data_IF_358232927461
#
_entry.id   IF_358232927461
#
_cell.length_a   1.000
_cell.length_b   1.000
_cell.length_c   1.000
_cell.angle_alpha   90.00
_cell.angle_beta   90.00
_cell.angle_gamma   90.00
#
_symmetry.space_group_name_H-M   'P 1'
#
loop_
_entity.id
_entity.type
_entity.pdbx_description
1 polymer ?
#
# COMPACT_ATOMS: atom_id res chain seq x y z
N UNK A 1 2.67 -4.59 6.04
CA UNK A 1 1.21 -4.49 5.55
C UNK A 1 0.81 -4.21 6.62
N UNK A 2 -0.23 -2.93 6.41
CA UNK A 2 -0.50 -2.00 7.62
C UNK A 2 -2.29 -2.77 8.31
N UNK A 3 -2.11 -2.45 9.72
CA UNK A 3 -3.59 -3.02 9.83
C UNK A 3 -4.79 -2.34 9.23
N UNK A 4 -4.92 -0.91 8.29
CA UNK A 4 -6.16 -1.02 7.22
C UNK A 4 -6.30 -2.31 6.57
N UNK A 5 -5.10 -2.87 5.94
CA UNK A 5 -5.05 -4.39 4.60
C UNK A 5 -5.57 -5.33 5.67
N UNK A 6 -4.97 -5.51 7.00
CA UNK A 6 -5.16 -6.94 7.39
C UNK A 6 -6.71 -6.63 8.22
N UNK A 7 -7.61 -5.61 8.15
CA UNK A 7 -9.06 -5.00 8.50
C UNK A 7 -9.71 -5.87 7.69
N UNK A 8 -9.10 -5.23 5.86
CA UNK A 8 -10.21 -6.25 5.16
C UNK A 8 -10.18 -6.97 4.86
N UNK A 9 -8.42 -7.58 4.95
CA UNK A 9 -9.23 -8.79 4.70
C UNK A 9 -9.70 -9.72 5.60
N UNK A 10 -9.91 -9.53 6.86
CA UNK A 10 -10.65 -10.11 7.35
C UNK A 10 -11.91 -9.83 7.73
N UNK A 11 -12.28 -8.92 6.97
CA UNK A 11 -13.76 -8.48 6.42
C UNK A 11 -13.97 -9.65 5.10
N UNK A 12 -13.18 -9.41 4.14
CA UNK A 12 -13.43 -10.59 3.28
C UNK A 12 -13.83 -12.11 3.50
N UNK A 13 -12.62 -12.47 4.50
CA UNK A 13 -12.93 -13.84 4.93
C UNK A 13 -14.23 -13.87 5.66
N UNK A 14 -14.93 -12.95 6.37
CA UNK A 14 -16.24 -13.11 7.20
C UNK A 14 -17.36 -13.31 6.10
N UNK A 15 -16.92 -12.50 5.05
CA UNK A 15 -17.99 -12.14 3.89
C UNK A 15 -18.11 -13.24 3.09
N UNK A 16 -17.02 -14.39 2.43
CA UNK A 16 -16.83 -15.48 2.08
C UNK A 16 -17.45 -16.74 2.64
N UNK A 17 -17.62 -16.21 3.99
CA UNK A 17 -18.08 -17.54 5.08
C UNK A 17 -19.92 -17.24 4.77
N UNK A 18 -20.10 -16.05 5.12
CA UNK A 18 -21.30 -15.91 5.22
C UNK A 18 -22.02 -15.94 3.36
N UNK A 19 -21.30 -16.78 2.74
CA UNK A 19 -22.15 -16.85 1.33
C UNK A 19 -22.06 -15.38 0.19
N UNK A 20 -21.85 -14.41 1.26
CA UNK A 20 -21.98 -12.72 0.09
C UNK A 20 -20.26 -12.53 -0.51
N UNK A 21 -20.59 -12.87 -1.58
CA UNK A 21 -19.80 -13.53 -2.44
C UNK A 21 -19.35 -11.60 -2.88
N UNK A 22 -20.34 -10.72 -3.30
CA UNK A 22 -19.98 -9.49 -4.01
C UNK A 22 -19.55 -8.46 -3.02
N UNK A 23 -19.84 -8.34 -1.91
CA UNK A 23 -19.30 -7.99 -0.34
C UNK A 23 -17.37 -8.34 -0.27
N UNK A 24 -17.58 -9.78 -0.31
CA UNK A 24 -16.15 -10.81 -0.36
C UNK A 24 -15.05 -9.45 -1.50
N UNK A 25 -15.40 -9.59 -3.09
CA UNK A 25 -14.77 -8.81 -4.09
C UNK A 25 -14.65 -7.63 -3.66
N UNK A 26 -15.36 -6.79 -3.01
CA UNK A 26 -15.23 -5.40 -2.87
C UNK A 26 -14.04 -5.37 -1.81
N UNK A 27 -14.36 -5.93 -0.77
CA UNK A 27 -13.47 -5.79 0.29
C UNK A 27 -11.79 -6.47 -0.36
N UNK A 28 -11.87 -7.53 -0.96
CA UNK A 28 -10.17 -7.50 -1.61
C UNK A 28 -9.84 -6.93 -2.82
N UNK A 29 -10.57 -6.08 -3.07
CA UNK A 29 -10.18 -4.95 -4.38
C UNK A 29 -9.70 -3.99 -3.74
N UNK A 30 -10.29 -3.83 -2.29
CA UNK A 30 -9.79 -2.75 -1.02
C UNK A 30 -8.35 -3.07 -0.40
N UNK A 31 -8.72 -3.84 -0.42
CA UNK A 31 -7.24 -4.47 0.42
C UNK A 31 -5.85 -4.85 -0.83
N UNK A 32 -6.24 -4.97 -1.90
CA UNK A 32 -5.33 -5.35 -3.45
C UNK A 32 -4.92 -3.44 -3.56
N UNK A 33 -6.10 -2.49 -3.38
CA UNK A 33 -5.57 -1.77 -3.73
C UNK A 33 -4.41 -0.56 -2.76
N UNK A 34 -4.89 -0.84 -1.22
CA UNK A 34 -3.84 -0.48 -0.30
C UNK A 34 -2.56 -0.66 -0.06
N UNK A 35 -2.12 -2.30 -0.54
CA UNK A 35 -1.17 -3.08 -0.97
C UNK A 35 -0.41 -2.91 -1.90
N UNK A 36 -0.73 -2.14 -3.35
CA UNK A 36 -0.54 -1.51 -4.30
C UNK A 36 0.19 0.20 -4.11
N UNK A 37 -0.91 0.53 -2.81
CA UNK A 37 -0.06 2.04 -2.54
C UNK A 37 0.80 1.99 -1.95
N UNK A 38 0.93 0.73 -0.88
CA UNK A 38 2.27 0.85 -0.06
C UNK A 38 3.79 -0.01 -0.43
N UNK A 39 3.28 -0.01 -1.65
CA UNK A 39 4.32 -0.90 -2.40
C UNK A 39 4.62 0.33 -3.33
N UNK A 40 3.89 1.35 -3.72
CA UNK A 40 4.24 2.12 -4.73
C UNK A 40 4.63 3.58 -4.19
N UNK A 41 4.98 3.48 -2.30
CA UNK A 41 5.66 4.36 -2.04
C UNK A 41 7.32 4.19 -2.14
N UNK A 42 7.67 4.56 -2.93
CA UNK A 42 9.15 4.62 -3.32
C UNK A 42 9.58 5.87 -2.51
N UNK A 43 10.73 5.66 -1.54
CA UNK A 43 10.64 6.92 -0.95
C UNK A 43 10.92 7.90 -1.74
N UNK A 44 11.31 9.23 -0.97
CA UNK A 44 11.94 10.42 -2.06
C UNK A 44 13.59 10.01 -2.21
N UNK A 45 14.32 9.44 -1.28
CA UNK A 45 15.23 9.12 -1.22
C UNK A 45 15.42 8.23 -2.38
N UNK A 46 14.77 6.78 -2.48
CA UNK A 46 14.81 6.12 -4.01
C UNK A 46 14.09 6.24 -5.17
N UNK A 47 13.12 7.54 -4.85
CA UNK A 47 13.02 8.12 -6.27
C UNK A 47 14.36 9.27 -7.23
N UNK A 48 15.14 9.68 -6.17
CA UNK A 48 15.93 10.83 -6.42
C UNK A 48 17.48 9.59 -6.95
N UNK A 49 18.02 10.21 -8.23
CA UNK A 49 19.50 9.93 -8.64
C UNK A 49 20.55 10.40 -7.60
N UNK A 50 21.74 9.10 -7.07
CA UNK A 50 22.48 9.45 -6.51
C UNK A 50 22.93 10.56 -6.76
N UNK A 51 22.99 11.43 -7.86
CA UNK A 51 23.66 13.16 -7.83
C UNK A 51 23.00 13.77 -7.80
N UNK A 52 21.37 13.95 -7.71
CA UNK A 52 20.76 14.88 -7.15
C UNK A 52 20.74 14.56 -5.79
N UNK A 53 21.52 13.67 -5.18
CA UNK A 53 21.01 13.57 -3.83
C UNK A 53 22.04 14.17 -3.02
N UNK A 54 23.72 14.27 -3.78
CA UNK A 54 24.76 14.78 -3.76
C UNK A 54 24.24 16.14 -3.70
N UNK A 55 23.99 16.64 -4.33
CA UNK A 55 23.52 18.04 -4.38
C UNK A 55 22.93 18.59 -3.81
N UNK A 56 21.73 17.66 -2.92
CA UNK A 56 20.60 18.22 -2.30
C UNK A 56 21.83 18.74 -1.09
N UNK A 57 22.71 17.36 -0.87
CA UNK A 57 23.35 17.53 0.26
C UNK A 57 24.22 18.22 1.07
N UNK A 58 24.77 18.91 -0.51
CA UNK A 58 26.18 20.10 -0.75
C UNK A 58 25.26 21.54 -0.17
N UNK A 59 23.92 21.64 -0.60
CA UNK A 59 23.38 22.95 -0.66
C UNK A 59 22.63 23.14 0.94
N UNK A 60 22.85 22.62 1.47
CA UNK A 60 22.71 22.64 3.39
C UNK A 60 23.38 22.35 4.29
N UNK A 61 24.35 22.17 3.65
CA UNK A 61 25.84 21.88 4.38
C UNK A 61 26.57 23.10 4.33
#
# INVERSE_FOLDING_TARGET
>A
MSYEIEKYIARAIVRYLNGNKDLFYTYVSRAMKLYECEKCMITLGELIDKDTKLKLHEMVS
#
